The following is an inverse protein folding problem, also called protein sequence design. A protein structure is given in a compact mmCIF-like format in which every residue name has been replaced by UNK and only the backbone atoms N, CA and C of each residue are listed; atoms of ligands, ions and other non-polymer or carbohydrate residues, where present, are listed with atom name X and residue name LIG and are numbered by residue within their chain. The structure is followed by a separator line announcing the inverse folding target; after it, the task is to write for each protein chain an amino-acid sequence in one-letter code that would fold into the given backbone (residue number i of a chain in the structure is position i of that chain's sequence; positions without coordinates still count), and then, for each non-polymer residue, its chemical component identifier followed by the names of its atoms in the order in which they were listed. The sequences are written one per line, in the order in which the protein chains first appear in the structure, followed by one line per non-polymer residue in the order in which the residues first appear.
data_IF_695021410445
#
_entry.id   IF_695021410445
#
_cell.length_a   1.000
_cell.length_b   1.000
_cell.length_c   1.000
_cell.angle_alpha   90.00
_cell.angle_beta   90.00
_cell.angle_gamma   90.00
#
_symmetry.space_group_name_H-M   'P 1'
#
loop_
_entity.id
_entity.type
_entity.pdbx_description
1 polymer ?
#
# COMPACT_ATOMS: atom_id res chain seq x y z
N UNK A 1 -14.53 -75.55 -46.81
CA UNK A 1 -13.28 -76.46 -45.45
C UNK A 1 -12.28 -75.59 -45.67
N UNK A 2 -12.51 -75.19 -43.80
CA UNK A 2 -10.87 -74.52 -43.40
C UNK A 2 -9.33 -75.07 -43.82
N UNK A 3 -8.58 -74.30 -44.20
CA UNK A 3 -7.71 -74.01 -42.59
C UNK A 3 -7.10 -72.58 -42.49
N UNK A 4 -7.17 -71.86 -41.25
CA UNK A 4 -6.39 -70.97 -40.51
C UNK A 4 -4.90 -71.29 -40.59
N UNK A 5 -3.98 -70.64 -40.95
CA UNK A 5 -3.09 -70.34 -40.30
C UNK A 5 -2.26 -68.99 -40.08
N UNK A 6 -1.73 -68.77 -38.53
CA UNK A 6 -1.57 -67.36 -38.55
C UNK A 6 0.02 -66.53 -38.97
N UNK A 7 -0.16 -65.26 -38.94
CA UNK A 7 1.48 -64.55 -38.52
C UNK A 7 1.23 -63.19 -38.06
N UNK A 8 1.62 -62.72 -37.09
CA UNK A 8 2.77 -61.70 -36.13
C UNK A 8 1.44 -60.19 -36.50
N UNK A 9 1.24 -59.42 -35.72
CA UNK A 9 2.42 -58.26 -35.81
C UNK A 9 1.62 -57.73 -34.38
N UNK A 10 3.29 -57.38 -33.27
CA UNK A 10 3.42 -56.77 -31.99
C UNK A 10 1.92 -55.67 -31.71
N UNK A 11 1.20 -55.64 -31.00
CA UNK A 11 0.38 -54.45 -30.56
C UNK A 11 1.08 -53.65 -29.26
N UNK A 12 1.91 -52.84 -29.52
CA UNK A 12 2.01 -51.51 -28.82
C UNK A 12 0.71 -50.85 -28.10
N UNK A 13 0.31 -51.40 -26.68
CA UNK A 13 -0.27 -50.78 -25.72
C UNK A 13 0.01 -49.68 -24.86
N UNK A 14 -0.34 -48.62 -25.54
CA UNK A 14 0.21 -47.00 -25.01
C UNK A 14 -0.57 -46.86 -23.38
N UNK A 15 -0.86 -46.98 -22.65
CA UNK A 15 -1.31 -46.47 -21.36
C UNK A 15 -1.12 -44.75 -21.33
N UNK A 16 -1.83 -44.58 -21.77
CA UNK A 16 -2.04 -42.36 -21.60
C UNK A 16 -3.19 -42.86 -19.68
N UNK A 17 -1.72 -42.90 -19.28
CA UNK A 17 -1.92 -42.38 -17.80
C UNK A 17 -2.48 -40.39 -18.18
N UNK A 18 -3.57 -40.41 -17.96
CA UNK A 18 -4.50 -38.56 -18.00
C UNK A 18 -4.11 -38.26 -16.04
N UNK A 19 -2.86 -38.05 -15.73
CA UNK A 19 -2.34 -37.17 -14.91
C UNK A 19 -3.01 -35.90 -15.08
N UNK A 20 -4.39 -35.60 -14.21
CA UNK A 20 -5.14 -34.04 -14.43
C UNK A 20 -3.93 -32.96 -13.35
N UNK A 21 -3.54 -32.47 -13.68
CA UNK A 21 -2.62 -31.23 -13.42
C UNK A 21 -3.50 -30.15 -12.66
N UNK A 22 -3.34 -30.94 -11.28
CA UNK A 22 -4.45 -29.04 -11.06
C UNK A 22 -3.28 -27.91 -10.27
N UNK A 23 -3.58 -27.14 -11.47
CA UNK A 23 -2.71 -26.29 -11.64
C UNK A 23 -3.28 -25.13 -10.55
N UNK A 24 -3.15 -24.94 -8.95
CA UNK A 24 -2.67 -24.39 -7.90
C UNK A 24 -2.23 -22.58 -8.21
N UNK A 25 -2.93 -21.85 -9.06
CA UNK A 25 -3.54 -20.68 -8.45
C UNK A 25 -3.12 -19.97 -7.33
N UNK A 26 -1.44 -19.68 -7.49
CA UNK A 26 -1.14 -19.15 -6.30
C UNK A 26 -1.18 -17.93 -6.80
N UNK A 27 -1.85 -16.99 -6.48
CA UNK A 27 -2.07 -15.51 -6.56
C UNK A 27 -0.94 -14.79 -5.12
N UNK A 28 -0.07 -14.15 -5.76
CA UNK A 28 0.95 -13.69 -4.93
C UNK A 28 0.26 -12.33 -4.80
N UNK A 29 -0.14 -12.40 -3.42
CA UNK A 29 -0.90 -10.98 -3.03
C UNK A 29 0.64 -10.01 -2.82
N UNK A 30 0.69 -9.13 -3.83
CA UNK A 30 1.62 -7.98 -3.59
C UNK A 30 1.28 -6.88 -2.85
N UNK A 31 2.24 -6.65 -1.50
CA UNK A 31 1.92 -5.91 -0.62
C UNK A 31 1.94 -4.25 -1.12
N UNK A 32 1.29 -3.80 -1.20
CA UNK A 32 1.26 -2.55 -1.37
C UNK A 32 2.30 -1.42 -0.97
N UNK A 33 3.46 -1.65 -1.61
CA UNK A 33 4.54 -0.75 -1.15
C UNK A 33 4.69 0.60 -1.87
N UNK A 34 5.19 1.59 -0.43
CA UNK A 34 5.77 2.93 -1.69
C UNK A 34 6.43 2.81 -2.81
N UNK A 35 6.57 3.74 -3.80
CA UNK A 35 7.63 3.68 -4.86
C UNK A 35 8.29 4.59 -4.49
N UNK A 36 7.79 6.08 -3.73
CA UNK A 36 8.85 7.04 -3.17
C UNK A 36 8.87 6.74 -1.46
N UNK A 37 9.57 6.65 -0.47
CA UNK A 37 9.73 6.55 0.33
C UNK A 37 9.44 7.96 1.25
N UNK A 38 8.88 8.08 2.33
CA UNK A 38 8.18 9.10 3.35
C UNK A 38 8.98 9.53 4.30
N UNK A 39 9.71 10.32 4.30
CA UNK A 39 10.66 10.50 5.52
C UNK A 39 10.24 11.76 6.49
N UNK A 40 10.51 11.68 7.71
CA UNK A 40 10.58 12.08 8.89
C UNK A 40 11.59 13.16 9.10
N UNK A 41 11.56 14.37 9.09
CA UNK A 41 12.59 15.60 8.80
C UNK A 41 12.69 15.82 10.53
N UNK A 42 13.73 15.54 10.98
CA UNK A 42 14.40 16.12 12.40
C UNK A 42 15.11 18.02 12.17
N UNK A 43 14.68 18.26 13.52
CA UNK A 43 15.24 19.52 13.62
C UNK A 43 15.65 19.81 14.82
N UNK A 44 15.20 21.47 15.25
CA UNK A 44 16.70 22.05 16.68
C UNK A 44 15.65 21.43 17.63
N UNK A 45 14.20 20.45 17.58
CA UNK A 45 14.03 20.73 18.77
C UNK A 45 12.80 21.67 19.22
N UNK A 46 12.83 22.79 18.50
CA UNK A 46 12.14 24.27 18.75
C UNK A 46 10.79 23.95 18.30
N UNK A 47 10.49 23.32 17.06
CA UNK A 47 9.26 22.77 16.36
C UNK A 47 8.86 21.09 16.69
N UNK A 48 7.32 21.28 16.35
CA UNK A 48 7.17 19.85 15.50
C UNK A 48 7.80 19.74 14.02
N UNK A 49 8.00 19.19 13.76
CA UNK A 49 8.56 19.21 12.15
C UNK A 49 7.39 17.53 11.81
N UNK A 50 6.17 17.38 12.30
CA UNK A 50 5.01 16.93 11.46
C UNK A 50 3.92 17.50 11.96
N UNK A 51 3.18 17.37 11.37
CA UNK A 51 1.45 17.82 11.54
C UNK A 51 0.49 16.56 11.67
N UNK A 52 -0.41 16.96 12.71
CA UNK A 52 -2.01 16.08 12.41
C UNK A 52 -2.87 17.19 11.61
N UNK A 53 -3.27 16.48 10.53
CA UNK A 53 -3.99 16.82 9.45
C UNK A 53 -5.48 16.28 9.61
N UNK A 54 -6.42 17.01 8.76
CA UNK A 54 -7.86 16.07 8.74
C UNK A 54 -8.36 16.40 7.59
N UNK A 55 -8.61 15.17 6.87
CA UNK A 55 -9.39 15.05 5.70
C UNK A 55 -10.87 15.93 5.48
N UNK A 56 -10.67 16.93 4.61
CA UNK A 56 -11.51 17.97 4.29
C UNK A 56 -11.85 18.04 2.64
N UNK A 57 -13.05 18.74 2.73
CA UNK A 57 -13.59 19.56 1.07
C UNK A 57 -13.84 18.43 0.20
N UNK A 58 -13.89 16.94 0.97
CA UNK A 58 -14.25 15.93 -0.66
C UNK A 58 -15.82 16.37 -0.95
N UNK A 59 -16.23 16.10 -2.32
CA UNK A 59 -17.40 16.32 -2.65
C UNK A 59 -18.08 14.97 -2.90
N UNK A 60 -18.78 14.68 -2.03
CA UNK A 60 -19.42 13.44 -1.46
C UNK A 60 -20.10 13.02 -2.95
N UNK A 61 -20.52 13.57 -4.12
CA UNK A 61 -21.45 13.67 -4.97
C UNK A 61 -21.17 13.33 -5.77
N UNK A 62 -19.49 13.12 -6.26
CA UNK A 62 -18.50 12.70 -7.13
C UNK A 62 -17.93 11.49 -6.67
N UNK A 63 -16.53 11.16 -6.94
CA UNK A 63 -15.35 10.16 -6.59
C UNK A 63 -15.83 10.28 -4.63
N UNK A 64 -15.72 11.45 -3.68
CA UNK A 64 -15.85 11.29 -2.78
C UNK A 64 -15.02 10.79 -1.52
N UNK A 65 -13.73 10.65 -2.48
CA UNK A 65 -12.42 10.09 -1.42
C UNK A 65 -11.31 11.12 -1.71
N UNK A 66 -9.65 10.60 -1.00
CA UNK A 66 -9.05 11.46 -1.72
C UNK A 66 -7.95 10.34 -1.81
N UNK A 67 -7.58 10.52 -3.30
CA UNK A 67 -6.48 9.13 -3.56
C UNK A 67 -5.09 8.88 -2.55
N UNK A 68 -4.75 7.93 -1.88
CA UNK A 68 -3.35 7.70 -1.76
C UNK A 68 -2.43 7.05 -2.54
N UNK A 69 -1.76 7.74 -2.52
CA UNK A 69 -0.48 7.24 -3.93
C UNK A 69 1.17 6.47 -3.50
N UNK A 70 1.10 5.72 -4.11
CA UNK A 70 3.20 5.31 -3.94
C UNK A 70 3.75 6.33 -3.87
N UNK A 71 3.83 7.34 -4.37
CA UNK A 71 4.72 8.20 -4.58
C UNK A 71 3.83 9.74 -5.11
N UNK A 72 4.79 11.16 -4.80
CA UNK A 72 4.43 12.04 -4.92
C UNK A 72 3.83 12.59 -6.47
N UNK A 73 2.58 12.39 -6.65
CA UNK A 73 1.94 12.73 -8.08
C UNK A 73 1.06 12.13 -8.83
N UNK A 74 0.53 12.49 -9.64
CA UNK A 74 -0.53 11.57 -10.58
C UNK A 74 -0.39 10.41 -11.26
N UNK A 75 1.05 10.51 -11.87
CA UNK A 75 1.87 9.31 -12.46
C UNK A 75 2.09 7.92 -11.33
N UNK A 76 1.99 8.19 -9.82
CA UNK A 76 2.10 7.30 -9.27
C UNK A 76 0.93 6.32 -9.00
N UNK A 77 1.20 5.34 -8.68
CA UNK A 77 -0.41 4.27 -8.39
C UNK A 77 -1.10 4.64 -7.81
N UNK A 78 -2.42 4.76 -7.61
CA UNK A 78 -3.44 4.47 -6.00
C UNK A 78 -3.20 3.39 -5.39
N UNK A 79 -3.10 3.46 -4.26
CA UNK A 79 -2.68 2.17 -3.54
C UNK A 79 -4.11 2.24 -2.44
N UNK A 80 -4.50 3.27 -1.80
CA UNK A 80 -5.54 3.64 -0.98
C UNK A 80 -6.45 4.67 -1.35
N UNK A 81 -7.36 4.51 -0.48
CA UNK A 81 -8.54 5.81 -0.26
C UNK A 81 -8.49 6.69 1.25
N UNK A 82 -8.65 7.79 1.16
CA UNK A 82 -9.19 8.26 2.46
C UNK A 82 -10.19 9.25 2.84
N UNK A 83 -11.04 9.59 3.36
CA UNK A 83 -12.64 9.71 3.46
C UNK A 83 -12.01 11.30 4.38
N UNK A 84 -13.53 12.27 4.26
CA UNK A 84 -13.56 13.28 4.86
C UNK A 84 -13.53 13.16 6.46
N UNK A 85 -13.18 13.61 7.03
CA UNK A 85 -13.08 13.29 8.96
C UNK A 85 -11.90 12.35 9.14
N UNK A 86 -11.19 11.45 8.37
CA UNK A 86 -9.75 11.09 8.56
C UNK A 86 -8.84 11.47 8.86
N UNK A 87 -8.02 11.47 9.71
CA UNK A 87 -6.87 12.04 10.43
C UNK A 87 -5.63 11.48 9.33
N UNK A 88 -4.48 12.33 9.73
CA UNK A 88 -3.54 11.83 9.03
C UNK A 88 -1.95 12.58 9.71
N UNK A 89 -1.13 11.72 9.72
CA UNK A 89 -0.13 12.70 10.24
C UNK A 89 0.88 13.07 8.64
N UNK A 90 1.03 14.29 9.08
CA UNK A 90 2.11 14.71 7.57
C UNK A 90 3.65 14.58 8.14
N UNK A 91 4.30 13.74 7.32
CA UNK A 91 5.59 14.12 7.75
C UNK A 91 6.99 14.44 6.15
N UNK A 92 6.48 14.43 5.87
CA UNK A 92 7.03 14.85 4.01
C UNK A 92 5.81 15.75 3.48
N UNK A 93 6.93 16.62 2.47
CA UNK A 93 6.22 17.66 1.91
C UNK A 93 7.17 17.73 0.72
N UNK A 94 6.59 17.42 -0.32
CA UNK A 94 7.29 17.80 -1.81
C UNK A 94 5.65 18.45 -3.02
N UNK A 95 5.88 19.68 -3.34
CA UNK A 95 5.18 20.65 -3.71
C UNK A 95 4.13 20.34 -3.05
N UNK A 96 3.19 19.94 -4.02
CA UNK A 96 1.47 19.67 -3.87
C UNK A 96 1.14 18.29 -3.01
N UNK A 97 2.25 17.70 -2.80
CA UNK A 97 1.76 16.38 -2.17
C UNK A 97 2.58 16.06 -0.73
N UNK A 98 1.59 15.79 0.21
CA UNK A 98 2.20 15.05 1.39
C UNK A 98 2.13 13.81 1.64
N UNK A 99 3.29 13.41 2.35
CA UNK A 99 3.71 12.24 2.73
C UNK A 99 3.28 11.90 4.09
N UNK A 100 1.81 10.93 4.36
CA UNK A 100 1.23 10.59 5.16
C UNK A 100 1.35 9.24 5.92
N UNK A 101 0.88 9.21 6.93
CA UNK A 101 0.78 7.67 7.61
C UNK A 101 -0.45 8.32 8.49
N UNK A 102 -1.29 6.76 8.38
CA UNK A 102 -2.77 7.05 8.52
C UNK A 102 -3.63 5.84 9.28
N UNK A 103 -4.51 5.33 9.39
CA UNK A 103 -5.40 4.12 10.26
C UNK A 103 -6.61 4.34 11.07
N UNK A 104 -7.23 3.43 11.14
CA UNK A 104 -8.42 3.78 11.86
C UNK A 104 -8.54 4.09 13.70
N UNK A 105 -8.77 5.12 13.97
CA UNK A 105 -8.77 5.65 15.48
C UNK A 105 -7.19 5.61 15.99
N UNK A 106 -7.61 4.21 16.92
CA UNK A 106 -6.08 4.54 17.73
C UNK A 106 -4.84 3.64 16.89
N UNK A 107 -5.26 3.70 16.40
CA UNK A 107 -4.09 2.93 15.15
C UNK A 107 -2.78 4.61 15.04
N UNK A 108 -2.94 5.36 15.34
CA UNK A 108 -1.94 6.73 15.80
C UNK A 108 -1.16 6.46 16.88
N UNK A 109 -1.67 5.41 17.69
CA UNK A 109 -0.89 4.71 18.82
C UNK A 109 0.21 3.84 18.74
N UNK A 110 0.88 4.11 18.80
CA UNK A 110 1.95 2.95 18.91
C UNK A 110 2.58 2.27 20.49
N UNK A 111 2.40 1.78 21.02
CA UNK A 111 2.59 1.11 21.95
C UNK A 111 2.00 1.51 23.22
N UNK A 112 0.99 2.45 23.14
CA UNK A 112 0.41 3.12 23.78
C UNK A 112 0.43 4.44 24.53
N UNK A 113 1.38 5.26 23.11
CA UNK A 113 2.05 6.52 22.84
C UNK A 113 1.85 6.50 21.32
N UNK A 114 1.00 8.43 21.47
CA UNK A 114 1.02 8.74 20.29
C UNK A 114 1.76 8.51 18.93
N UNK A 115 1.53 8.02 17.90
CA UNK A 115 2.70 8.20 16.76
C UNK A 115 2.66 9.70 16.56
N UNK A 116 3.95 10.50 16.93
CA UNK A 116 4.41 12.15 16.89
C UNK A 116 5.74 11.89 16.07
N UNK A 117 5.53 13.29 15.71
CA UNK A 117 7.33 13.46 15.40
C UNK A 117 8.20 13.60 16.28
N UNK A 118 8.67 11.69 16.61
CA UNK A 118 10.24 11.67 16.82
C UNK A 118 11.12 12.63 17.02
N UNK A 119 12.16 12.73 17.93
CA UNK A 119 12.99 13.62 17.81
C UNK A 119 14.21 12.65 17.05
N UNK A 120 14.67 13.13 15.09
CA UNK A 120 15.23 12.54 14.58
C UNK A 120 16.96 13.20 14.45
N UNK A 121 17.17 14.65 15.67
CA UNK A 121 18.06 15.33 15.45
C UNK A 121 18.30 15.97 14.38
N UNK A 122 19.01 16.64 13.58
CA UNK A 122 19.33 17.77 12.79
C UNK A 122 18.91 16.39 11.38
N UNK A 123 18.67 15.68 11.25
CA UNK A 123 18.71 14.47 10.22
C UNK A 123 17.53 14.06 9.57
N UNK A 124 17.29 13.26 9.01
CA UNK A 124 16.13 12.75 8.07
C UNK A 124 16.28 10.87 8.43
N UNK A 125 14.78 10.36 8.63
CA UNK A 125 15.33 8.93 8.82
C UNK A 125 13.54 8.53 7.68
N UNK A 126 13.37 7.22 7.06
CA UNK A 126 12.29 6.84 6.95
C UNK A 126 11.27 6.69 7.79
N UNK A 127 10.08 7.44 7.85
CA UNK A 127 8.90 7.31 8.58
C UNK A 127 8.72 5.35 9.33
N UNK A 128 9.49 5.11 10.69
CA UNK A 128 9.69 4.01 11.25
C UNK A 128 8.37 3.27 11.49
N UNK A 129 7.02 3.78 11.80
CA UNK A 129 6.27 3.20 12.10
C UNK A 129 5.37 2.27 11.25
N UNK A 130 4.76 1.03 12.16
CA UNK A 130 4.52 0.44 11.56
C UNK A 130 3.11 0.51 10.94
N UNK A 131 2.52 0.43 9.92
CA UNK A 131 1.34 0.78 9.18
C UNK A 131 0.99 1.29 7.78
N UNK A 132 0.27 1.94 7.66
CA UNK A 132 -0.35 2.71 6.28
C UNK A 132 -0.17 3.55 6.05
N UNK A 133 0.81 4.15 4.87
CA UNK A 133 1.65 5.44 4.26
C UNK A 133 0.89 5.52 2.66
N UNK A 134 1.30 6.51 2.57
CA UNK A 134 1.38 7.20 0.89
C UNK A 134 1.40 8.57 0.74
N UNK A 135 0.92 9.02 -0.20
CA UNK A 135 1.30 10.23 -0.79
C UNK A 135 -0.07 10.53 -1.31
N UNK A 136 -0.42 12.24 -0.31
CA UNK A 136 -2.01 12.85 -0.71
C UNK A 136 -1.56 14.31 -1.39
N UNK A 137 -2.57 14.23 -2.37
CA UNK A 137 -2.62 16.19 -2.77
C UNK A 137 -3.00 16.82 -1.02
N UNK A 138 -2.11 17.93 -0.60
CA UNK A 138 -2.40 18.46 0.04
C UNK A 138 -3.76 19.72 0.59
N UNK A 139 -4.04 20.10 -0.60
CA UNK A 139 -5.31 20.76 -0.85
C UNK A 139 -6.64 20.18 -0.21
N UNK A 140 -6.27 19.14 0.50
CA UNK A 140 -7.74 18.77 1.03
C UNK A 140 -6.93 18.07 2.82
N UNK A 141 -5.95 18.58 3.09
CA UNK A 141 -5.85 18.87 4.11
C UNK A 141 -6.00 19.94 5.20
N UNK A 142 -6.22 19.87 6.35
CA UNK A 142 -6.97 20.64 7.02
C UNK A 142 -5.71 20.90 8.45
N UNK A 143 -5.21 21.68 8.90
CA UNK A 143 -4.35 21.41 10.00
C UNK A 143 -4.77 21.28 10.91
N UNK A 144 -4.85 20.23 12.38
CA UNK A 144 -5.37 20.02 13.55
C UNK A 144 -4.78 20.58 14.63
N UNK A 145 -2.97 20.31 14.34
CA UNK A 145 -2.23 20.29 15.55
C UNK A 145 -0.86 20.48 15.09
N UNK A 146 0.02 21.23 15.36
CA UNK A 146 1.32 21.09 14.84
C UNK A 146 2.06 22.22 15.82
#
# INVERSE_FOLDING_TARGET
MKPITQNYTTLFASLFLSSSILFLNTQTAQADSLDVMIYERGGDGQVAECTLDMVEGLNTERDGFLSVRSGPGTSFRQIDQLHNGDFVITFDIRGDWAGVYYGRGHELIENGNEIGCGYVGEGQRPVPYPGKKGWVHRNWLVLVAG
#
